data_IF_603008684327
#
_entry.id   IF_603008684327
#
_cell.length_a   1.000
_cell.length_b   1.000
_cell.length_c   1.000
_cell.angle_alpha   90.00
_cell.angle_beta   90.00
_cell.angle_gamma   90.00
#
_symmetry.space_group_name_H-M   'P 1'
#
loop_
_entity.id
_entity.type
_entity.pdbx_description
1 polymer ?
#
# COMPACT_ATOMS: atom_id res chain seq x y z
N UNK A 1 -14.12 20.58 9.71
CA UNK A 1 -13.75 19.51 8.80
C UNK A 1 -13.58 18.33 9.81
N UNK A 2 -13.07 17.39 8.84
CA UNK A 2 -13.91 15.87 8.90
C UNK A 2 -12.11 15.05 9.92
N UNK A 3 -11.60 14.67 10.79
CA UNK A 3 -10.80 13.77 10.98
C UNK A 3 -10.40 12.54 9.97
N UNK A 4 -10.04 11.99 9.08
CA UNK A 4 -9.76 10.77 8.59
C UNK A 4 -8.95 10.14 8.83
N UNK A 5 -9.00 8.56 8.07
CA UNK A 5 -8.17 7.62 8.31
C UNK A 5 -7.85 6.52 7.58
N UNK A 6 -6.47 6.58 7.29
CA UNK A 6 -6.01 6.17 6.08
C UNK A 6 -5.76 4.25 6.35
N UNK A 7 -6.08 3.49 5.87
CA UNK A 7 -5.66 1.67 6.43
C UNK A 7 -5.25 1.57 5.00
N UNK A 8 -3.70 1.43 4.70
CA UNK A 8 -2.94 -0.13 3.51
C UNK A 8 -2.70 -0.97 4.00
N UNK A 9 -3.22 -1.76 3.00
CA UNK A 9 -3.05 -3.35 3.16
C UNK A 9 -2.16 -3.42 2.04
N UNK A 10 -0.73 -4.11 2.15
CA UNK A 10 -0.04 -4.63 1.05
C UNK A 10 -0.26 -6.18 1.05
N UNK A 11 -1.18 -6.52 0.48
CA UNK A 11 -1.24 -8.04 0.02
C UNK A 11 -0.41 -8.54 -0.61
N UNK A 12 -0.75 -9.98 -0.78
CA UNK A 12 0.26 -10.88 -1.49
C UNK A 12 0.45 -10.21 -3.10
N UNK A 13 -0.80 -9.96 -3.60
CA UNK A 13 -1.05 -9.63 -5.26
C UNK A 13 -1.76 -8.20 -5.39
N UNK A 14 -1.94 -7.41 -4.12
CA UNK A 14 -2.26 -6.13 -4.55
C UNK A 14 -2.44 -5.50 -3.27
N UNK A 15 -2.31 -3.99 -3.63
CA UNK A 15 -2.35 -3.17 -2.54
C UNK A 15 -3.72 -2.79 -2.19
N UNK A 16 -4.40 -2.57 -1.21
CA UNK A 16 -5.44 -1.47 -0.75
C UNK A 16 -5.17 -0.64 0.27
N UNK A 17 -6.80 0.22 -0.16
CA UNK A 17 -6.46 1.30 0.68
C UNK A 17 -7.86 1.50 0.82
N UNK A 18 -8.30 1.91 2.19
CA UNK A 18 -9.58 2.46 3.01
C UNK A 18 -9.30 3.80 3.57
N UNK A 19 -10.16 4.34 3.45
CA UNK A 19 -10.26 5.39 3.83
C UNK A 19 -11.54 5.32 4.42
N UNK A 20 -11.48 6.18 6.07
CA UNK A 20 -12.50 5.59 6.80
C UNK A 20 -12.65 7.34 7.86
N UNK A 21 -13.86 7.26 8.58
CA UNK A 21 -13.92 7.99 9.55
C UNK A 21 -13.71 7.68 11.54
N UNK A 22 -13.53 7.89 12.11
CA UNK A 22 -12.96 7.92 12.90
C UNK A 22 -13.90 6.56 13.65
N UNK A 23 -15.06 6.63 13.09
CA UNK A 23 -16.34 5.73 13.51
C UNK A 23 -16.11 4.74 13.13
N UNK A 24 -15.38 4.51 11.93
CA UNK A 24 -15.50 3.06 11.27
C UNK A 24 -16.07 3.45 9.91
N UNK A 25 -16.70 4.28 9.72
CA UNK A 25 -17.29 4.51 8.28
C UNK A 25 -16.36 4.18 6.88
N UNK A 26 -16.60 3.74 6.36
CA UNK A 26 -15.88 3.56 5.06
C UNK A 26 -16.49 4.67 3.84
N UNK A 27 -15.31 5.68 3.59
CA UNK A 27 -15.91 6.94 2.46
C UNK A 27 -15.25 6.60 1.37
N UNK A 28 -14.25 5.67 1.05
CA UNK A 28 -13.85 5.34 -0.22
C UNK A 28 -12.70 4.50 -0.11
N UNK A 29 -12.47 3.50 -0.81
CA UNK A 29 -11.69 2.45 -1.05
C UNK A 29 -11.00 2.21 -2.67
N UNK A 30 -9.85 1.69 -2.86
CA UNK A 30 -9.17 1.42 -3.97
C UNK A 30 -8.35 -0.09 -3.86
N UNK A 31 -7.91 -0.87 -4.72
CA UNK A 31 -6.78 -1.46 -5.00
C UNK A 31 -6.12 -1.21 -6.29
N UNK A 32 -4.75 -2.29 -6.22
CA UNK A 32 -4.13 -1.56 -7.39
C UNK A 32 -2.80 -3.26 -7.00
N UNK A 33 -2.97 -3.92 -8.20
CA UNK A 33 -2.76 -4.99 -8.10
C UNK A 33 -1.15 -4.81 -8.90
N UNK A 34 -0.64 -5.91 -8.50
CA UNK A 34 1.46 -5.71 -8.79
C UNK A 34 1.90 -7.11 -9.11
N UNK A 35 2.82 -7.20 -9.88
CA UNK A 35 3.21 -8.66 -10.39
C UNK A 35 4.18 -9.25 -9.26
N UNK A 36 3.92 -10.83 -9.45
CA UNK A 36 4.84 -11.60 -8.69
C UNK A 36 5.93 -12.06 -10.02
N UNK A 37 7.17 -12.28 -9.83
CA UNK A 37 8.06 -12.77 -11.06
C UNK A 37 8.65 -14.18 -10.65
N UNK A 38 8.56 -14.76 -11.28
CA UNK A 38 9.24 -16.34 -10.89
C UNK A 38 10.33 -16.66 -11.69
N UNK A 39 11.80 -15.87 -11.25
CA UNK A 39 12.89 -16.18 -12.39
C UNK A 39 13.27 -17.90 -12.93
N UNK A 40 12.82 -18.26 -11.88
CA UNK A 40 13.05 -19.72 -11.74
C UNK A 40 12.41 -20.63 -11.06
N UNK A 41 11.89 -22.41 -11.22
CA UNK A 41 11.07 -22.67 -10.86
C UNK A 41 11.20 -23.20 -9.39
N UNK A 42 9.66 -23.18 -8.68
CA UNK A 42 9.49 -22.90 -7.32
C UNK A 42 9.96 -21.50 -6.85
N UNK A 43 10.47 -20.82 -7.39
CA UNK A 43 10.87 -19.18 -6.67
C UNK A 43 10.00 -18.37 -6.96
N UNK A 44 9.17 -17.39 -6.20
CA UNK A 44 8.33 -16.22 -6.34
C UNK A 44 8.88 -14.90 -5.57
N UNK A 45 8.95 -13.76 -5.96
CA UNK A 45 9.88 -13.03 -5.98
C UNK A 45 8.69 -11.80 -6.32
N UNK A 46 9.11 -10.17 -5.46
CA UNK A 46 8.06 -8.87 -5.29
C UNK A 46 9.10 -8.15 -5.42
N UNK A 47 8.81 -7.10 -5.86
CA UNK A 47 9.74 -5.39 -5.95
C UNK A 47 8.80 -4.83 -5.28
N UNK A 48 9.89 -4.49 -4.34
CA UNK A 48 9.40 -3.04 -3.05
C UNK A 48 8.82 -2.09 -3.88
N UNK A 49 9.28 -1.75 -4.95
CA UNK A 49 9.28 -0.48 -5.77
C UNK A 49 7.62 -0.57 -6.14
N UNK A 50 7.40 -1.71 -6.52
CA UNK A 50 6.05 -2.22 -7.13
C UNK A 50 4.79 -1.96 -5.68
N UNK A 51 5.16 -2.47 -4.66
CA UNK A 51 4.68 -2.02 -3.54
C UNK A 51 4.39 -0.49 -3.24
N UNK A 52 5.80 0.00 -3.60
CA UNK A 52 5.65 1.67 -2.79
C UNK A 52 4.29 2.57 -4.01
N UNK A 53 4.74 2.46 -5.39
CA UNK A 53 3.54 2.35 -6.61
C UNK A 53 2.51 2.24 -6.45
N UNK A 54 2.41 1.14 -6.03
CA UNK A 54 0.76 0.66 -5.48
C UNK A 54 0.38 1.85 -4.39
N UNK A 55 0.78 1.71 -3.02
CA UNK A 55 0.65 2.52 -2.23
C UNK A 55 0.16 4.09 -2.52
N UNK A 56 1.08 4.76 -3.60
CA UNK A 56 0.45 5.83 -3.85
C UNK A 56 -0.06 5.65 -5.06
N UNK A 57 -0.43 5.56 -5.67
CA UNK A 57 -1.76 4.55 -6.54
C UNK A 57 -3.38 5.10 -5.42
N UNK A 58 -3.14 4.15 -4.91
CA UNK A 58 -4.38 3.48 -4.31
C UNK A 58 -4.66 5.05 -3.61
N UNK A 59 -3.67 5.59 -2.84
CA UNK A 59 -3.77 6.46 -1.71
C UNK A 59 -4.51 7.75 -2.67
N UNK A 60 -3.79 7.76 -3.30
CA UNK A 60 -4.01 9.08 -4.48
C UNK A 60 -6.01 8.95 -5.06
N UNK A 61 -6.24 7.64 -5.66
CA UNK A 61 -7.19 7.40 -5.76
C UNK A 61 -8.49 7.43 -4.72
N UNK A 62 -8.00 7.11 -3.64
CA UNK A 62 -9.02 7.20 -2.73
C UNK A 62 -9.48 8.88 -2.01
N UNK A 63 -8.21 9.22 -1.92
CA UNK A 63 -7.89 11.29 -1.60
C UNK A 63 -9.08 11.45 -2.69
N UNK A 64 -9.03 11.19 -3.96
CA UNK A 64 -9.63 11.90 -5.26
C UNK A 64 -11.60 11.19 -4.91
N UNK A 65 -11.79 9.86 -4.81
CA UNK A 65 -13.00 9.93 -5.15
C UNK A 65 -13.87 10.28 -3.48
N UNK A 66 -13.50 10.23 -2.57
CA UNK A 66 -13.66 11.41 -1.47
C UNK A 66 -13.71 12.89 -1.86
N UNK A 67 -13.23 13.02 -2.69
CA UNK A 67 -12.83 14.84 -2.78
C UNK A 67 -12.12 15.49 -1.34
N UNK A 68 -11.40 14.92 -0.81
CA UNK A 68 -10.73 15.13 0.53
C UNK A 68 -9.21 15.69 0.31
N UNK A 69 -8.81 16.51 1.22
CA UNK A 69 -7.38 16.91 1.14
C UNK A 69 -6.47 15.96 2.35
N UNK A 70 -5.26 16.03 1.51
CA UNK A 70 -4.69 15.26 2.43
C UNK A 70 -4.47 15.49 3.69
N UNK A 71 -4.17 16.61 4.08
CA UNK A 71 -4.22 16.87 5.59
C UNK A 71 -5.37 16.81 6.80
N UNK A 72 -6.46 16.30 5.99
CA UNK A 72 -7.26 15.99 6.68
C UNK A 72 -7.07 14.12 7.40
N UNK A 73 -6.07 13.80 6.84
CA UNK A 73 -5.71 12.50 7.21
C UNK A 73 -5.00 12.46 8.16
N UNK A 74 -5.11 12.15 9.50
CA UNK A 74 -4.70 12.12 10.97
C UNK A 74 -4.02 10.46 11.26
N UNK A 75 -4.13 9.75 10.59
CA UNK A 75 -3.65 8.90 11.27
C UNK A 75 -3.78 7.44 9.86
N UNK A 76 -2.48 6.96 9.75
CA UNK A 76 -2.18 5.76 8.78
C UNK A 76 -2.54 4.71 9.61
N UNK A 77 -2.26 3.15 8.79
CA UNK A 77 -2.23 2.26 9.67
C UNK A 77 -1.99 1.47 8.40
N UNK A 78 -0.95 0.45 8.60
CA UNK A 78 -0.19 -0.48 7.70
C UNK A 78 -0.71 -2.06 8.16
N UNK A 79 -1.25 -3.01 7.03
CA UNK A 79 -0.74 -4.12 7.50
C UNK A 79 -0.66 -4.74 6.24
N UNK A 80 0.68 -5.87 6.32
CA UNK A 80 1.41 -6.27 4.55
C UNK A 80 1.19 -7.67 5.06
N UNK A 81 1.97 -8.37 3.93
CA UNK A 81 1.89 -10.01 3.63
C UNK A 81 2.96 -10.39 5.41
N UNK A 82 2.94 -11.64 5.36
CA UNK A 82 3.90 -12.32 6.48
C UNK A 82 5.24 -13.08 5.07
N UNK A 83 6.05 -13.31 6.38
CA UNK A 83 7.33 -13.84 5.26
C UNK A 83 7.88 -13.98 3.89
N UNK A 84 7.98 -12.45 4.01
CA UNK A 84 8.32 -11.29 2.49
C UNK A 84 9.60 -11.06 2.88
N UNK A 85 11.36 -10.99 2.61
CA UNK A 85 12.19 -10.20 3.06
C UNK A 85 12.92 -9.69 1.91
N UNK A 86 13.41 -8.36 2.03
CA UNK A 86 13.82 -7.44 1.20
C UNK A 86 15.75 -7.04 1.76
N UNK A 87 16.40 -7.64 1.03
CA UNK A 87 17.78 -6.75 1.09
C UNK A 87 17.84 -5.81 0.72
N UNK A 88 18.26 -4.55 1.68
CA UNK A 88 19.03 -3.43 1.32
C UNK A 88 20.55 -3.03 1.88
N UNK A 89 21.05 -2.38 1.13
CA UNK A 89 22.25 -1.48 1.46
C UNK A 89 21.99 -0.34 2.13
N UNK A 90 23.86 -0.29 2.54
CA UNK A 90 23.44 1.38 3.30
C UNK A 90 22.57 2.37 2.94
N UNK A 91 22.31 2.59 1.39
CA UNK A 91 21.86 3.41 1.60
C UNK A 91 20.79 3.66 0.88
N UNK A 92 19.98 2.55 1.47
CA UNK A 92 18.49 1.84 1.68
C UNK A 92 18.17 1.23 0.07
N UNK A 93 18.89 1.41 -1.17
CA UNK A 93 18.99 0.64 -1.94
C UNK A 93 18.40 -1.38 -2.01
N UNK A 94 17.16 -1.77 -3.02
CA UNK A 94 17.30 -3.26 -2.85
C UNK A 94 18.23 -3.43 -3.91
N UNK A 95 19.37 -4.77 -2.80
CA UNK A 95 20.25 -5.69 -3.64
C UNK A 95 20.00 -7.12 -4.21
N UNK A 96 18.74 -7.40 -3.62
CA UNK A 96 17.69 -8.24 -3.52
C UNK A 96 16.50 -8.78 -3.43
N UNK A 97 15.42 -9.58 -3.94
CA UNK A 97 13.80 -9.34 -4.01
C UNK A 97 13.73 -10.23 -3.36
#
# INVERSE_FOLDING_TARGET
MTDLLLGIDIGTTNIKAVLATPTGRIIAQAQNDYPIHYPQPGWAEQDPADWWRGVVTVTRVVLAQAAVRSDQVVGIGVSGQGCAVTLIDAAGEVVHV
#
